data_IF_939857079461
#
_entry.id   IF_939857079461
#
_cell.length_a   1.000
_cell.length_b   1.000
_cell.length_c   1.000
_cell.angle_alpha   90.00
_cell.angle_beta   90.00
_cell.angle_gamma   90.00
#
_symmetry.space_group_name_H-M   'P 1'
#
loop_
_entity.id
_entity.type
_entity.pdbx_description
1 polymer ?
#
# COMPACT_ATOMS: atom_id res chain seq x y z
N UNK A 1 50.57 47.06 32.25
CA UNK A 1 51.63 45.80 31.55
C UNK A 1 50.51 44.84 32.56
N UNK A 2 49.50 44.15 32.05
CA UNK A 2 49.10 42.75 32.00
C UNK A 2 48.23 42.35 31.23
N UNK A 3 48.55 41.11 30.62
CA UNK A 3 47.52 40.45 29.60
C UNK A 3 46.32 40.24 30.18
N UNK A 4 45.15 40.51 29.50
CA UNK A 4 44.28 39.71 29.80
C UNK A 4 43.62 38.20 28.83
N UNK A 5 44.17 37.20 29.27
CA UNK A 5 43.74 36.04 28.69
C UNK A 5 42.42 36.04 28.28
N UNK A 6 41.82 36.43 27.20
CA UNK A 6 40.77 36.15 26.61
C UNK A 6 40.46 34.57 26.25
N UNK A 7 39.98 33.81 27.22
CA UNK A 7 39.26 32.29 27.31
C UNK A 7 38.11 32.11 25.98
N UNK A 8 38.57 31.82 24.43
CA UNK A 8 37.45 31.48 23.78
C UNK A 8 36.82 30.32 24.28
N UNK A 9 35.34 30.42 25.16
CA UNK A 9 34.90 29.21 25.14
C UNK A 9 34.49 29.07 24.00
N UNK A 10 34.67 27.80 23.12
CA UNK A 10 34.28 26.79 22.10
C UNK A 10 33.06 25.95 22.62
N UNK A 11 31.92 26.96 22.77
CA UNK A 11 30.33 26.10 22.33
C UNK A 11 30.41 25.02 21.62
N UNK A 12 30.54 24.17 21.95
CA UNK A 12 29.81 22.70 20.71
C UNK A 12 28.27 22.47 20.88
N UNK A 13 27.76 22.99 19.91
CA UNK A 13 26.25 22.37 19.83
C UNK A 13 26.09 20.79 19.26
N UNK A 14 26.16 20.06 20.22
CA UNK A 14 26.11 18.84 19.90
C UNK A 14 24.67 19.07 18.86
N UNK A 15 24.32 19.09 18.15
CA UNK A 15 23.37 18.69 16.89
C UNK A 15 23.08 16.85 17.30
N UNK A 16 21.82 17.11 17.79
CA UNK A 16 21.29 15.54 18.50
C UNK A 16 20.31 15.27 16.77
N UNK A 17 20.98 14.51 16.50
CA UNK A 17 20.38 13.55 15.37
C UNK A 17 19.60 12.77 15.98
N UNK A 18 18.23 12.78 16.19
CA UNK A 18 17.63 11.53 16.45
C UNK A 18 17.67 10.72 15.07
N UNK A 19 17.97 9.59 15.74
CA UNK A 19 17.77 8.26 15.06
C UNK A 19 16.29 7.60 15.01
N UNK A 20 15.80 7.52 13.45
CA UNK A 20 14.31 6.76 13.58
C UNK A 20 14.81 5.80 13.94
N UNK A 21 14.16 5.36 15.09
CA UNK A 21 13.81 3.22 15.62
C UNK A 21 13.22 2.57 15.07
N UNK A 22 13.81 1.71 14.22
CA UNK A 22 12.62 1.28 13.46
C UNK A 22 12.15 -0.21 14.53
N UNK A 23 12.63 -0.45 15.34
CA UNK A 23 11.27 -1.19 16.47
C UNK A 23 9.85 -0.63 16.13
N UNK A 24 10.02 0.35 15.77
CA UNK A 24 8.14 0.85 15.70
C UNK A 24 7.61 0.84 14.27
N UNK A 25 8.11 0.12 13.18
CA UNK A 25 7.44 0.22 11.97
C UNK A 25 7.13 -1.42 11.87
N UNK A 26 5.81 -1.18 11.49
CA UNK A 26 4.95 -2.43 10.83
C UNK A 26 5.39 -3.48 9.88
N UNK A 27 5.63 -4.61 10.38
CA UNK A 27 5.29 -5.35 8.45
C UNK A 27 4.66 -4.70 7.60
N UNK A 28 4.87 -5.24 6.39
CA UNK A 28 3.82 -4.35 5.12
C UNK A 28 3.02 -5.31 5.26
N UNK A 29 2.86 -6.29 5.79
CA UNK A 29 1.37 -7.09 5.55
C UNK A 29 0.29 -6.64 6.79
N UNK A 30 0.91 -6.29 8.00
CA UNK A 30 0.01 -5.44 8.93
C UNK A 30 -0.11 -3.80 8.54
N UNK A 31 0.81 -3.38 8.00
CA UNK A 31 1.08 -1.86 7.73
C UNK A 31 -0.32 -2.03 6.36
N UNK A 32 -0.52 -2.88 5.94
CA UNK A 32 -1.22 -2.67 4.41
C UNK A 32 -1.98 -4.35 3.93
N UNK A 33 -2.74 -4.81 4.94
CA UNK A 33 -3.59 -5.42 5.03
C UNK A 33 -5.02 -5.08 3.75
N UNK A 34 -4.95 -6.88 3.12
CA UNK A 34 -5.69 -6.81 2.33
C UNK A 34 -7.12 -7.95 2.69
N UNK A 35 -8.13 -7.31 2.01
CA UNK A 35 -9.07 -8.52 1.92
C UNK A 35 -9.88 -8.33 0.86
N UNK A 36 -10.48 -9.66 0.49
CA UNK A 36 -11.02 -9.41 -0.69
C UNK A 36 -12.43 -10.32 -0.73
N UNK A 37 -13.56 -10.02 -1.50
CA UNK A 37 -15.29 -10.44 -1.97
C UNK A 37 -15.05 -10.43 -3.43
N UNK A 38 -16.31 -11.09 -4.18
CA UNK A 38 -17.00 -11.14 -5.02
C UNK A 38 -17.78 -10.07 -4.90
N UNK A 39 -18.18 -9.28 -6.33
CA UNK A 39 -19.20 -8.21 -6.11
C UNK A 39 -20.19 -8.50 -6.71
N UNK A 40 -19.77 -9.76 -8.35
CA UNK A 40 -20.53 -9.89 -9.07
C UNK A 40 -19.37 -11.55 -9.50
N UNK A 41 -20.02 -11.98 -10.37
CA UNK A 41 -19.63 -13.17 -11.21
C UNK A 41 -18.16 -12.25 -12.09
N UNK A 42 -18.31 -11.52 -12.14
CA UNK A 42 -16.88 -10.96 -13.45
C UNK A 42 -16.41 -9.75 -12.70
N UNK A 43 -16.65 -9.53 -11.14
CA UNK A 43 -15.86 -8.47 -10.35
C UNK A 43 -15.65 -8.84 -9.07
N UNK A 44 -13.90 -8.84 -8.63
CA UNK A 44 -13.74 -9.34 -7.51
C UNK A 44 -13.21 -7.27 -6.91
N UNK A 45 -13.93 -7.12 -5.76
CA UNK A 45 -13.59 -6.05 -4.77
C UNK A 45 -12.52 -6.22 -3.47
N UNK A 46 -11.53 -5.55 -3.68
CA UNK A 46 -10.39 -5.47 -2.87
C UNK A 46 -10.46 -4.79 -2.23
N UNK A 47 -10.46 -5.12 -0.74
CA UNK A 47 -10.65 -3.20 0.33
C UNK A 47 -8.68 -3.68 0.93
N UNK A 48 -7.98 -2.28 0.94
CA UNK A 48 -6.94 -2.30 1.70
C UNK A 48 -7.29 -1.13 2.52
N UNK A 49 -6.82 -1.79 3.97
CA UNK A 49 -6.72 -1.33 5.27
C UNK A 49 -5.31 -0.78 5.59
N UNK A 50 -4.89 0.37 5.42
CA UNK A 50 -3.36 0.50 5.51
C UNK A 50 -3.41 1.78 7.02
N UNK A 51 -2.53 1.18 7.57
CA UNK A 51 -2.30 1.83 9.12
C UNK A 51 -2.14 3.04 9.02
N UNK A 52 -1.95 3.75 10.15
CA UNK A 52 -1.83 4.98 10.54
C UNK A 52 -0.76 5.43 10.38
N UNK A 53 -0.23 6.22 9.64
CA UNK A 53 1.27 7.01 9.04
C UNK A 53 1.87 6.06 8.04
N UNK A 54 0.99 5.15 7.00
CA UNK A 54 1.03 4.33 5.91
C UNK A 54 0.39 5.11 4.82
N UNK A 55 1.07 4.94 3.63
CA UNK A 55 0.91 4.75 2.19
C UNK A 55 0.94 3.92 1.06
N UNK A 56 0.44 4.02 0.14
CA UNK A 56 0.04 3.23 -0.49
C UNK A 56 -0.12 3.98 -2.18
N UNK A 57 0.68 3.32 -3.22
CA UNK A 57 1.11 4.10 -4.51
C UNK A 57 -0.05 4.25 -4.97
N UNK A 58 -0.82 4.90 -5.76
CA UNK A 58 -1.82 4.46 -6.68
C UNK A 58 -1.35 3.59 -8.05
N UNK A 59 0.21 3.96 -8.65
CA UNK A 59 0.06 3.21 -10.00
C UNK A 59 1.46 2.42 -9.52
N UNK A 60 1.45 1.50 -8.64
CA UNK A 60 2.37 0.45 -8.16
C UNK A 60 1.07 -0.47 -7.81
N UNK A 61 0.11 -0.32 -8.07
CA UNK A 61 -0.55 -1.73 -8.23
C UNK A 61 -0.71 -2.41 -9.30
N UNK A 62 -0.39 -3.74 -9.24
CA UNK A 62 -0.81 -4.65 -10.49
C UNK A 62 -1.48 -5.87 -10.09
N UNK A 63 -2.11 -6.42 -10.70
CA UNK A 63 -3.18 -7.69 -10.55
C UNK A 63 -2.51 -9.09 -11.72
N UNK A 64 -2.38 -9.90 -10.86
CA UNK A 64 -2.35 -11.19 -11.83
C UNK A 64 -3.63 -12.24 -11.47
N UNK A 65 -3.58 -13.15 -12.45
CA UNK A 65 -4.70 -14.60 -12.68
C UNK A 65 -3.14 -15.37 -11.56
N UNK A 66 -3.38 -16.68 -11.10
CA UNK A 66 -3.02 -17.94 -10.43
C UNK A 66 -1.45 -18.08 -12.12
N UNK A 67 -2.56 -18.21 -13.31
CA UNK A 67 -2.11 -18.14 -14.15
C UNK A 67 -0.93 -17.49 -15.04
N UNK A 68 -0.47 -16.27 -14.22
CA UNK A 68 0.47 -14.97 -14.52
C UNK A 68 -0.07 -14.30 -15.58
N UNK A 69 -1.35 -14.43 -15.88
CA UNK A 69 -1.84 -12.89 -16.74
C UNK A 69 -1.97 -11.72 -16.24
N UNK A 70 -1.84 -10.67 -16.34
CA UNK A 70 -1.89 -9.70 -16.16
C UNK A 70 -3.54 -8.89 -15.94
N UNK A 71 -4.11 -8.29 -15.48
CA UNK A 71 -5.12 -7.70 -15.20
C UNK A 71 -4.63 -6.35 -15.37
N UNK A 72 -5.41 -5.12 -16.37
CA UNK A 72 -4.66 -4.02 -17.01
C UNK A 72 -5.82 -3.41 -16.58
N UNK A 73 -6.93 -3.61 -16.44
CA UNK A 73 -8.29 -2.68 -16.15
C UNK A 73 -8.55 -2.58 -15.16
N UNK A 74 -8.16 -2.93 -14.31
CA UNK A 74 -8.64 -2.52 -12.72
C UNK A 74 -8.86 -1.01 -12.09
N UNK A 75 -10.42 -0.99 -12.14
CA UNK A 75 -10.59 0.73 -11.29
C UNK A 75 -10.02 0.74 -10.02
N UNK A 76 -9.21 1.80 -10.56
CA UNK A 76 -8.32 2.55 -8.98
C UNK A 76 -9.14 3.51 -9.10
N UNK A 77 -9.74 3.96 -7.42
CA UNK A 77 -10.21 5.21 -7.17
C UNK A 77 -9.21 6.79 -7.77
N UNK A 78 -9.52 7.42 -7.51
CA UNK A 78 -8.78 8.96 -7.31
C UNK A 78 -7.91 8.66 -6.03
N UNK A 79 -6.33 8.82 -5.91
CA UNK A 79 -5.70 9.35 -4.66
C UNK A 79 -5.70 10.53 -4.11
N UNK A 80 -4.93 10.80 -3.11
CA UNK A 80 -4.45 11.76 -2.55
C UNK A 80 -3.19 12.54 -3.45
N UNK A 81 -2.76 13.57 -4.41
CA UNK A 81 -1.40 13.73 -4.71
C UNK A 81 -0.48 14.11 -3.18
N UNK A 82 0.67 13.70 -3.39
CA UNK A 82 1.86 13.85 -2.52
C UNK A 82 3.08 14.27 -3.55
N UNK A 83 3.80 15.47 -2.81
CA UNK A 83 5.06 15.54 -3.19
C UNK A 83 5.96 14.30 -2.36
N UNK A 84 6.75 13.42 -3.15
CA UNK A 84 6.92 12.16 -2.12
C UNK A 84 9.32 12.15 -2.60
N UNK A 85 9.24 12.02 -1.65
CA UNK A 85 10.73 12.19 -1.69
C UNK A 85 11.77 11.11 -2.21
N UNK A 86 10.79 10.12 -3.01
CA UNK A 86 11.24 8.74 -3.57
C UNK A 86 10.90 8.61 -4.74
N UNK A 87 9.31 9.32 -5.19
CA UNK A 87 8.67 9.34 -6.16
C UNK A 87 8.11 10.38 -6.98
N UNK A 88 8.87 11.72 -6.35
CA UNK A 88 8.52 13.08 -6.55
C UNK A 88 6.51 13.04 -6.54
N UNK A 89 5.74 13.92 -7.54
CA UNK A 89 4.77 14.19 -7.42
C UNK A 89 3.51 12.81 -7.54
N UNK A 90 3.27 12.28 -7.04
CA UNK A 90 2.74 10.70 -6.76
C UNK A 90 1.14 10.57 -6.31
N UNK A 91 0.08 10.06 -6.59
CA UNK A 91 -0.96 9.75 -6.45
C UNK A 91 -0.51 8.37 -5.17
N UNK A 92 -1.64 8.30 -3.66
CA UNK A 92 -1.49 7.89 -2.84
C UNK A 92 -2.62 7.65 -2.22
N UNK A 93 -2.74 6.40 -1.37
CA UNK A 93 -3.96 5.89 -0.71
C UNK A 93 -3.40 6.15 0.63
N UNK A 94 -4.45 6.30 1.71
CA UNK A 94 -4.10 5.96 3.14
C UNK A 94 -5.60 6.04 3.25
N UNK A 95 -5.44 5.24 4.91
CA UNK A 95 -7.01 4.61 5.66
C UNK A 95 -7.10 2.79 4.88
N UNK A 96 -7.85 3.69 3.67
CA UNK A 96 -8.60 2.58 2.99
C UNK A 96 -8.58 3.16 1.51
N UNK A 97 -8.03 1.61 0.29
CA UNK A 97 -8.83 1.92 -1.16
C UNK A 97 -9.71 0.83 -1.07
N UNK A 98 -10.93 1.04 -2.25
CA UNK A 98 -11.50 0.03 -2.85
C UNK A 98 -11.30 -0.19 -3.90
N UNK A 99 -11.19 -1.08 -4.95
CA UNK A 99 -10.06 -1.56 -6.09
C UNK A 99 -10.94 -2.56 -6.54
N UNK A 100 -11.69 -2.61 -8.17
CA UNK A 100 -12.27 -3.23 -8.56
C UNK A 100 -11.31 -3.74 -9.77
N UNK A 101 -11.41 -5.68 -9.21
CA UNK A 101 -10.56 -5.63 -10.21
C UNK A 101 -11.40 -6.54 -11.45
N UNK A 102 -11.69 -6.43 -12.55
CA UNK A 102 -12.55 -7.17 -13.68
C UNK A 102 -12.05 -9.16 -13.84
N UNK A 103 -12.69 -9.73 -13.90
CA UNK A 103 -12.47 -11.13 -13.91
C UNK A 103 -12.95 -11.74 -15.42
N UNK A 104 -12.44 -12.00 -15.90
CA UNK A 104 -12.50 -13.27 -17.36
C UNK A 104 -13.39 -14.81 -16.89
N UNK A 105 -14.21 -15.11 -17.58
CA UNK A 105 -15.23 -16.61 -17.53
C UNK A 105 -14.10 -17.26 -17.73
N UNK A 106 -12.81 -17.38 -18.41
CA UNK A 106 -11.94 -18.69 -18.22
C UNK A 106 -11.22 -19.04 -16.81
N UNK A 107 -11.62 -17.73 -15.51
CA UNK A 107 -11.49 -17.53 -14.43
C UNK A 107 -12.74 -18.32 -13.27
N UNK A 108 -13.72 -18.62 -13.88
CA UNK A 108 -14.89 -19.00 -13.54
C UNK A 108 -14.85 -20.67 -12.87
N UNK A 109 -14.25 -21.14 -13.51
CA UNK A 109 -14.41 -22.52 -13.76
C UNK A 109 -14.76 -23.35 -12.45
N UNK A 110 -14.17 -22.83 -11.13
CA UNK A 110 -13.88 -23.25 -9.85
C UNK A 110 -14.81 -22.90 -8.99
N UNK A 111 -15.75 -21.68 -9.67
CA UNK A 111 -16.11 -20.93 -8.13
C UNK A 111 -15.27 -20.22 -7.09
N UNK A 112 -13.68 -20.50 -7.29
CA UNK A 112 -12.53 -19.97 -6.39
C UNK A 112 -11.59 -19.72 -7.81
N UNK A 113 -10.90 -18.74 -7.37
CA UNK A 113 -10.43 -17.61 -8.01
C UNK A 113 -8.85 -16.94 -7.27
N UNK A 114 -7.84 -17.88 -7.50
CA UNK A 114 -6.58 -17.07 -6.74
C UNK A 114 -6.24 -15.61 -7.68
N UNK A 115 -5.59 -14.59 -7.02
CA UNK A 115 -5.43 -13.57 -7.41
C UNK A 115 -4.11 -13.23 -6.80
N UNK A 116 -3.14 -12.67 -7.85
CA UNK A 116 -2.03 -12.47 -7.14
C UNK A 116 -2.33 -10.77 -7.11
N UNK A 117 -1.69 -9.87 -5.89
CA UNK A 117 -1.79 -8.66 -5.89
C UNK A 117 -0.56 -8.25 -5.60
N UNK A 118 -0.12 -7.28 -6.31
CA UNK A 118 1.36 -6.53 -6.08
C UNK A 118 0.82 -5.31 -5.89
N UNK A 119 1.49 -4.65 -4.86
CA UNK A 119 1.49 -3.52 -4.22
C UNK A 119 2.80 -2.99 -3.75
N UNK A 120 2.77 -1.89 -3.44
CA UNK A 120 4.10 -0.78 -2.60
C UNK A 120 3.36 0.80 -2.05
N UNK A 121 3.77 0.40 -1.18
CA UNK A 121 3.45 1.78 -0.13
C UNK A 121 5.26 2.26 0.60
N UNK A 122 4.90 2.92 1.77
CA UNK A 122 6.10 3.70 2.64
C UNK A 122 5.48 4.32 3.74
N UNK A 123 6.36 4.04 5.07
CA UNK A 123 5.80 4.83 5.87
C UNK A 123 6.31 6.32 6.14
N UNK A 124 5.60 7.14 6.66
CA UNK A 124 5.44 8.53 6.94
C UNK A 124 7.21 9.11 7.78
N UNK A 125 7.92 7.95 8.54
CA UNK A 125 8.91 8.40 9.30
C UNK A 125 9.79 7.84 8.05
N UNK A 126 9.80 7.82 6.63
CA UNK A 126 10.76 7.60 5.57
C UNK A 126 11.25 6.82 5.26
N UNK A 127 10.73 5.76 5.52
CA UNK A 127 10.60 3.80 4.96
C UNK A 127 9.82 3.45 4.09
N UNK A 128 10.59 3.28 3.20
CA UNK A 128 9.58 2.42 1.45
C UNK A 128 10.10 1.19 1.10
N UNK A 129 9.16 0.42 1.32
CA UNK A 129 8.90 -0.90 1.55
C UNK A 129 9.37 -1.33 -0.39
N UNK A 130 9.49 -2.55 -0.22
CA UNK A 130 9.96 -3.34 -1.52
C UNK A 130 8.45 -3.34 -2.45
N UNK A 131 8.49 -3.38 -3.54
CA UNK A 131 7.03 -4.12 -3.33
C UNK A 131 6.66 -5.71 -3.33
N UNK A 132 5.24 -5.38 -2.70
CA UNK A 132 4.56 -6.99 -1.82
C UNK A 132 3.50 -7.40 -2.59
N UNK A 133 4.21 -9.03 -2.58
CA UNK A 133 2.95 -9.83 -3.27
C UNK A 133 2.01 -10.30 -2.25
N UNK A 134 1.44 -10.68 -2.36
CA UNK A 134 0.20 -10.89 -1.39
C UNK A 134 -1.28 -12.13 -2.80
N UNK A 135 -1.22 -13.37 -2.12
CA UNK A 135 -2.76 -14.20 -2.51
C UNK A 135 -3.63 -13.70 -2.05
N UNK A 136 -4.59 -13.94 -2.93
CA UNK A 136 -5.97 -13.62 -2.35
C UNK A 136 -7.10 -14.64 -3.19
N UNK A 137 -8.04 -14.94 -2.10
CA UNK A 137 -8.74 -16.13 -3.05
C UNK A 137 -10.49 -15.53 -2.57
N UNK A 138 -10.58 -15.27 -4.01
CA UNK A 138 -12.00 -14.58 -4.55
C UNK A 138 -13.07 -16.04 -4.62
N UNK A 139 -13.98 -15.76 -3.60
CA UNK A 139 -15.02 -16.97 -3.43
C UNK A 139 -16.31 -16.32 -4.49
N UNK A 140 -16.31 -16.98 -5.62
CA UNK A 140 -17.02 -16.64 -6.67
C UNK A 140 -18.74 -17.31 -6.02
N UNK A 141 -18.80 -17.09 -5.34
CA UNK A 141 -20.50 -18.04 -5.05
C UNK A 141 -21.43 -16.88 -5.77
N UNK A 142 -22.30 -17.80 -6.69
CA UNK A 142 -23.10 -16.98 -7.45
C UNK A 142 -23.54 -15.75 -6.78
N UNK A 143 -23.29 -14.57 -6.79
CA UNK A 143 -23.60 -13.49 -6.92
C UNK A 143 -25.53 -13.02 -6.66
N UNK A 144 -26.03 -13.56 -7.70
CA UNK A 144 -27.03 -13.59 -7.14
C UNK A 144 -28.46 -13.83 -5.52
N UNK A 145 -27.65 -13.98 -4.78
CA UNK A 145 -28.04 -14.42 -3.77
C UNK A 145 -28.57 -12.74 -2.44
N UNK A 146 -27.99 -11.44 -3.29
CA UNK A 146 -28.66 -9.85 -2.31
C UNK A 146 -29.19 -9.32 -3.58
N UNK A 147 -30.11 -9.79 -4.18
CA UNK A 147 -31.65 -8.84 -4.84
C UNK A 147 -32.39 -9.72 -4.00
N UNK A 148 -33.08 -9.38 -2.81
CA UNK A 148 -34.13 -9.44 -2.52
C UNK A 148 -35.35 -8.40 -2.28
N UNK A 149 -36.64 -8.47 -2.68
CA UNK A 149 -37.80 -7.78 -3.18
C UNK A 149 -37.82 -6.15 -2.24
#
# INVERSE_FOLDING_TARGET
>A
MSRWILAAALLAAAVEVSAVNPAELLDPQDAFRISVRALDAHTAALEFRIATGYYLYRDRFRFETEAGKIIANAELPSGKVKEDPFFGRTETYRDYVRIKVPLSDANLVQKRMRLKVISQGCADVGVCYIPQEQWVEVKLDNASRRQSP
#
